data_IF_568240976844
#
_entry.id   IF_568240976844
#
_cell.length_a   1.000
_cell.length_b   1.000
_cell.length_c   1.000
_cell.angle_alpha   90.00
_cell.angle_beta   90.00
_cell.angle_gamma   90.00
#
_symmetry.space_group_name_H-M   'P 1'
#
loop_
_entity.id
_entity.type
_entity.pdbx_description
1 polymer ?
#
# COMPACT_ATOMS: atom_id res chain seq x y z
N UNK A 1 6.60 14.14 8.50
CA UNK A 1 5.02 14.17 8.69
C UNK A 1 5.26 15.87 8.30
N UNK A 2 4.16 16.18 7.26
CA UNK A 2 4.59 17.81 7.29
C UNK A 2 3.62 18.82 8.79
N UNK A 3 3.86 19.88 8.26
CA UNK A 3 3.94 20.63 10.03
C UNK A 3 2.75 20.88 10.26
N UNK A 4 1.44 20.57 9.59
CA UNK A 4 0.37 21.20 9.50
C UNK A 4 -0.13 21.06 10.57
N UNK A 5 -1.44 21.68 11.46
CA UNK A 5 -1.75 22.12 12.86
C UNK A 5 -1.95 20.70 13.50
N UNK A 6 -3.33 19.63 12.49
CA UNK A 6 -3.62 19.08 12.82
C UNK A 6 -2.33 17.41 12.84
N UNK A 7 -1.63 17.98 12.89
CA UNK A 7 -0.05 16.31 13.04
C UNK A 7 1.01 17.33 14.38
N UNK A 8 0.84 18.44 14.68
CA UNK A 8 1.28 19.05 15.68
C UNK A 8 0.63 19.29 17.50
N UNK A 9 -0.60 18.91 17.18
CA UNK A 9 -1.44 19.07 18.56
C UNK A 9 -1.23 17.90 19.49
N UNK A 10 -1.12 18.56 20.38
CA UNK A 10 -1.03 17.65 22.10
C UNK A 10 -1.67 16.12 21.97
N UNK A 11 -2.93 16.47 22.08
CA UNK A 11 -4.00 15.12 21.77
C UNK A 11 -3.55 14.33 20.43
N UNK A 12 -2.66 14.56 19.47
CA UNK A 12 -2.22 13.59 18.27
C UNK A 12 -0.73 13.06 18.90
N UNK A 13 0.27 14.15 19.53
CA UNK A 13 1.53 13.98 19.95
C UNK A 13 1.38 12.42 21.31
N UNK A 14 0.35 12.32 22.18
CA UNK A 14 -0.06 12.02 23.55
C UNK A 14 -0.26 10.61 22.79
N UNK A 15 -1.29 10.56 21.56
CA UNK A 15 -1.68 9.44 21.18
C UNK A 15 -0.72 8.71 20.49
N UNK A 16 0.13 9.20 19.38
CA UNK A 16 1.58 8.57 18.96
C UNK A 16 2.12 8.23 20.19
N UNK A 17 2.26 8.51 21.22
CA UNK A 17 3.54 8.50 22.72
C UNK A 17 3.00 6.77 22.99
N UNK A 18 1.96 6.64 23.54
CA UNK A 18 1.26 5.66 23.56
C UNK A 18 0.71 4.70 22.99
N UNK A 19 0.99 4.52 21.95
CA UNK A 19 1.17 3.92 20.96
C UNK A 19 2.67 3.63 20.55
N UNK A 20 3.47 4.28 20.74
CA UNK A 20 5.33 4.01 20.86
C UNK A 20 5.44 4.31 19.33
N UNK A 21 4.83 5.61 18.93
CA UNK A 21 5.00 5.83 17.22
C UNK A 21 5.91 6.98 17.61
N UNK A 22 7.43 7.10 16.59
CA UNK A 22 8.10 7.62 17.06
C UNK A 22 7.82 8.76 15.56
N UNK A 23 7.10 10.26 16.13
CA UNK A 23 7.00 11.30 15.11
C UNK A 23 8.44 12.01 14.37
N UNK A 24 8.23 11.82 12.73
CA UNK A 24 9.42 12.52 12.41
C UNK A 24 8.88 13.65 11.48
N UNK A 25 8.81 14.86 11.38
CA UNK A 25 8.69 16.05 11.09
C UNK A 25 9.34 16.56 9.24
N UNK A 26 9.11 16.85 9.13
CA UNK A 26 9.66 16.96 7.71
C UNK A 26 10.28 18.36 8.39
N UNK A 27 11.67 19.17 8.06
CA UNK A 27 11.90 20.48 8.04
C UNK A 27 11.17 21.37 6.80
N UNK A 28 11.08 22.61 6.95
CA UNK A 28 10.11 23.65 6.39
C UNK A 28 11.06 23.66 4.40
N UNK A 29 12.30 22.96 4.25
CA UNK A 29 13.28 23.36 3.56
C UNK A 29 13.44 22.01 3.04
N UNK A 30 12.73 20.77 2.91
CA UNK A 30 13.04 19.59 2.34
C UNK A 30 11.60 18.97 1.34
N UNK A 31 11.15 19.24 0.51
CA UNK A 31 10.28 18.92 -0.44
C UNK A 31 10.51 17.36 -0.78
N UNK A 32 11.51 16.29 -1.11
CA UNK A 32 11.76 15.23 -1.60
C UNK A 32 11.12 14.16 0.03
N UNK A 33 11.14 14.88 1.09
CA UNK A 33 10.34 13.41 1.80
C UNK A 33 8.47 13.57 2.31
N UNK A 34 8.44 14.98 1.35
CA UNK A 34 6.63 15.26 1.03
C UNK A 34 6.16 14.63 -0.19
N UNK A 35 7.58 14.48 -1.18
CA UNK A 35 7.25 14.06 -2.91
C UNK A 35 6.56 12.71 -3.25
N UNK A 36 7.06 11.79 -2.44
CA UNK A 36 6.07 10.64 -2.72
C UNK A 36 4.72 10.57 -2.06
N UNK A 37 4.36 11.52 -1.03
CA UNK A 37 2.57 11.66 -0.82
C UNK A 37 2.16 12.55 -1.66
N UNK A 38 3.14 13.26 -1.67
CA UNK A 38 2.49 14.16 -3.53
C UNK A 38 2.31 13.67 -4.52
N UNK A 39 3.03 12.80 -5.06
CA UNK A 39 2.66 11.88 -6.49
C UNK A 39 1.83 11.17 -5.97
N UNK A 40 1.67 10.43 -4.66
CA UNK A 40 0.67 9.24 -4.71
C UNK A 40 -0.34 10.05 -4.29
N UNK A 41 -0.74 10.96 -3.70
CA UNK A 41 -2.10 11.98 -3.42
C UNK A 41 -2.89 12.15 -4.77
N UNK A 42 -1.80 12.70 -5.83
CA UNK A 42 -1.91 13.01 -7.28
C UNK A 42 -2.81 12.19 -8.08
N UNK A 43 -1.81 10.81 -8.30
CA UNK A 43 -2.26 9.73 -8.75
C UNK A 43 -4.14 9.46 -8.55
N UNK A 44 -4.13 9.22 -6.58
CA UNK A 44 -5.32 8.99 -5.93
C UNK A 44 -6.58 9.79 -6.59
N UNK A 45 -6.02 11.41 -6.76
CA UNK A 45 -6.94 12.79 -6.64
C UNK A 45 -7.56 12.41 -8.64
N UNK A 46 -6.56 11.53 -9.52
CA UNK A 46 -6.61 11.77 -10.74
C UNK A 46 -7.49 10.48 -11.23
N UNK A 47 -6.97 9.48 -10.43
CA UNK A 47 -8.16 8.40 -10.61
C UNK A 47 -9.53 8.36 -10.19
N UNK A 48 -9.94 9.59 -9.10
CA UNK A 48 -11.12 9.65 -8.21
C UNK A 48 -11.52 10.55 -9.46
N UNK A 49 -11.07 11.53 -10.21
CA UNK A 49 -11.99 12.59 -11.09
C UNK A 49 -12.05 11.91 -12.31
N UNK A 50 -11.53 10.86 -12.97
CA UNK A 50 -12.06 9.70 -14.02
C UNK A 50 -13.14 9.29 -13.29
N UNK A 51 -13.23 8.51 -12.21
CA UNK A 51 -14.30 7.74 -11.89
C UNK A 51 -15.67 8.76 -11.60
N UNK A 52 -15.20 9.52 -10.92
CA UNK A 52 -16.48 10.89 -10.70
C UNK A 52 -17.40 11.30 -12.06
N UNK A 53 -16.81 11.61 -13.11
CA UNK A 53 -17.02 11.33 -14.60
C UNK A 53 -18.24 10.77 -14.77
N UNK A 54 -17.96 9.50 -13.88
CA UNK A 54 -19.23 8.50 -14.55
C UNK A 54 -19.88 8.14 -13.60
N UNK A 55 -19.53 8.40 -12.20
CA UNK A 55 -20.43 7.88 -10.58
C UNK A 55 -21.74 9.37 -10.40
N UNK A 56 -21.34 10.69 -11.47
CA UNK A 56 -22.04 11.83 -11.01
C UNK A 56 -21.94 12.51 -9.47
N UNK A 57 -20.45 12.32 -9.25
CA UNK A 57 -19.81 13.04 -7.85
C UNK A 57 -19.87 11.94 -6.39
N UNK A 58 -20.28 10.78 -6.61
CA UNK A 58 -20.28 10.06 -5.47
C UNK A 58 -18.65 9.37 -5.17
N UNK A 59 -18.39 10.31 -4.40
CA UNK A 59 -16.83 10.06 -4.57
C UNK A 59 -16.47 8.64 -3.31
N UNK A 60 -17.17 9.26 -2.35
CA UNK A 60 -17.07 8.25 -1.32
C UNK A 60 -17.35 6.43 -1.64
N UNK A 61 -18.20 6.14 -2.30
CA UNK A 61 -18.48 5.22 -3.25
C UNK A 61 -17.46 4.73 -4.29
N UNK A 62 -16.64 5.50 -4.68
CA UNK A 62 -15.65 5.22 -5.63
C UNK A 62 -14.60 4.86 -5.35
N UNK A 63 -14.37 5.84 -3.77
CA UNK A 63 -13.20 5.85 -3.32
C UNK A 63 -12.53 4.02 -2.78
N UNK A 64 -13.16 3.55 -2.16
CA UNK A 64 -12.70 1.94 -2.30
C UNK A 64 -12.01 1.56 -2.66
N UNK A 65 -13.12 1.43 -4.72
CA UNK A 65 -12.16 0.62 -5.90
C UNK A 65 -10.97 1.55 -6.06
N UNK A 66 -11.21 3.25 -6.18
CA UNK A 66 -9.50 3.76 -6.93
C UNK A 66 -8.41 3.56 -6.04
N UNK A 67 -8.53 3.36 -4.48
CA UNK A 67 -7.92 2.55 -3.44
C UNK A 67 -7.41 1.26 -3.74
N UNK A 68 -8.21 0.27 -4.26
CA UNK A 68 -8.13 -1.12 -4.69
C UNK A 68 -7.10 -1.23 -5.70
N UNK A 69 -7.55 -0.42 -6.90
CA UNK A 69 -6.89 -0.68 -8.48
C UNK A 69 -5.29 0.36 -7.94
N UNK A 70 -4.77 1.18 -7.12
CA UNK A 70 -4.12 1.75 -6.98
C UNK A 70 -2.98 0.99 -6.13
N UNK A 71 -3.54 0.17 -5.31
CA UNK A 71 -2.85 -0.79 -4.68
C UNK A 71 -2.42 -2.47 -5.40
N UNK A 72 -3.08 -2.71 -6.36
CA UNK A 72 -3.24 -4.41 -6.95
C UNK A 72 -2.52 -4.03 -8.50
N UNK A 73 -2.19 -2.47 -8.98
CA UNK A 73 -1.77 -2.26 -10.16
C UNK A 73 -0.14 -2.28 -10.31
N UNK A 74 0.66 -2.88 -10.83
CA UNK A 74 1.80 -2.83 -10.88
C UNK A 74 2.56 -1.37 -11.57
N UNK A 75 3.71 -0.94 -10.65
CA UNK A 75 3.97 0.37 -10.98
C UNK A 75 5.28 0.38 -11.89
N UNK A 76 4.76 0.89 -13.45
CA UNK A 76 5.75 1.28 -13.98
C UNK A 76 7.42 1.26 -13.79
N UNK A 77 7.71 1.66 -12.82
CA UNK A 77 9.20 1.97 -12.25
C UNK A 77 9.67 0.52 -11.87
N UNK A 78 8.65 -0.14 -11.06
CA UNK A 78 9.24 -1.42 -10.38
C UNK A 78 8.65 -2.90 -10.94
N UNK A 79 7.70 -2.36 -11.45
CA UNK A 79 6.77 -3.77 -12.53
C UNK A 79 6.18 -4.36 -10.79
N UNK A 80 6.19 -4.13 -9.77
CA UNK A 80 5.80 -4.27 -8.47
C UNK A 80 4.05 -3.86 -8.25
N UNK A 81 3.19 -4.42 -7.54
CA UNK A 81 2.60 -3.46 -7.21
C UNK A 81 2.57 -3.50 -5.42
N UNK A 82 1.47 -2.16 -5.23
CA UNK A 82 1.94 -2.21 -4.05
C UNK A 82 1.43 -3.11 -2.72
N UNK A 83 0.49 -3.58 -3.20
CA UNK A 83 0.07 -5.28 -2.84
C UNK A 83 0.91 -6.50 -2.55
N UNK A 84 1.46 -6.41 -3.69
CA UNK A 84 2.84 -7.41 -3.97
C UNK A 84 4.06 -7.24 -2.68
N UNK A 85 4.58 -5.79 -2.72
CA UNK A 85 5.24 -5.40 -2.01
C UNK A 85 4.75 -5.51 -0.46
N UNK A 86 3.84 -5.59 0.20
CA UNK A 86 3.17 -5.69 1.13
C UNK A 86 3.09 -7.21 1.46
N UNK A 87 2.38 -7.62 1.17
CA UNK A 87 2.18 -9.31 1.21
C UNK A 87 2.93 -10.31 0.68
N UNK A 88 4.18 -9.95 -0.22
CA UNK A 88 5.36 -10.87 -1.09
C UNK A 88 5.02 -11.57 -2.31
N UNK A 89 3.27 -11.29 -2.63
CA UNK A 89 2.49 -12.03 -3.38
C UNK A 89 1.89 -11.16 -4.40
N UNK A 90 2.30 -11.29 -5.31
CA UNK A 90 0.58 -10.78 -6.49
C UNK A 90 -0.73 -10.93 -6.21
N UNK A 91 -1.82 -10.32 -5.65
CA UNK A 91 -3.37 -10.45 -5.18
C UNK A 91 -3.96 -11.40 -6.57
N UNK A 92 -4.93 -12.30 -6.28
CA UNK A 92 -5.75 -12.92 -7.04
C UNK A 92 -6.62 -12.11 -7.46
N UNK A 93 -7.15 -11.56 -8.70
CA UNK A 93 -8.01 -10.64 -9.05
C UNK A 93 -9.64 -11.39 -8.96
N UNK A 94 -10.66 -10.38 -9.36
CA UNK A 94 -11.47 -11.68 -9.54
C UNK A 94 -11.69 -11.98 -10.87
N UNK A 95 -11.18 -11.51 -11.80
CA UNK A 95 -11.64 -11.80 -12.99
C UNK A 95 -10.57 -13.49 -12.96
N UNK A 96 -10.15 -13.52 -12.33
CA UNK A 96 -8.99 -14.91 -12.33
C UNK A 96 -9.83 -15.85 -11.30
N UNK A 97 -10.19 -15.54 -10.71
CA UNK A 97 -11.32 -16.25 -9.83
C UNK A 97 -12.37 -16.71 -10.69
N UNK A 98 -13.21 -15.91 -11.48
CA UNK A 98 -14.31 -16.41 -12.71
C UNK A 98 -13.83 -16.86 -13.83
N UNK A 99 -12.07 -16.71 -14.07
CA UNK A 99 -12.13 -17.70 -15.37
C UNK A 99 -11.48 -19.13 -14.89
N UNK A 100 -11.50 -19.37 -13.66
CA UNK A 100 -10.84 -20.84 -12.86
C UNK A 100 -9.16 -20.68 -12.99
N UNK A 101 -8.08 -19.42 -13.16
CA UNK A 101 -6.90 -19.70 -13.59
C UNK A 101 -6.03 -20.66 -12.37
N UNK A 102 -4.83 -21.13 -13.51
CA UNK A 102 -4.12 -22.31 -12.63
C UNK A 102 -4.04 -21.56 -10.84
N UNK A 103 -3.63 -20.26 -10.70
CA UNK A 103 -3.44 -19.55 -9.67
C UNK A 103 -4.83 -20.37 -9.02
N UNK A 104 -5.91 -20.15 -9.07
CA UNK A 104 -7.27 -20.54 -8.16
C UNK A 104 -7.52 -22.12 -8.09
N UNK A 105 -6.72 -22.87 -9.30
CA UNK A 105 -7.11 -24.23 -9.30
C UNK A 105 -6.55 -25.04 -8.62
N UNK A 106 -5.30 -24.24 -8.36
CA UNK A 106 -3.92 -25.15 -7.49
C UNK A 106 -3.57 -24.36 -5.96
N UNK A 107 -4.64 -23.40 -5.91
CA UNK A 107 -4.81 -22.90 -4.25
C UNK A 107 -4.67 -23.44 -3.45
N UNK A 108 -4.01 -24.51 -2.94
CA UNK A 108 -4.15 -25.32 -1.81
C UNK A 108 -3.88 -24.32 -0.40
N UNK A 109 -4.72 -24.28 0.68
CA UNK A 109 -4.23 -22.86 1.78
C UNK A 109 -3.39 -23.93 2.72
N UNK A 110 -3.24 -24.36 3.06
CA UNK A 110 -2.38 -25.43 4.23
C UNK A 110 -0.90 -25.13 3.26
N UNK A 111 -0.51 -25.89 2.61
CA UNK A 111 0.39 -26.25 1.38
C UNK A 111 0.74 -24.64 0.84
N UNK A 112 0.30 -23.66 0.19
CA UNK A 112 0.56 -22.04 0.18
C UNK A 112 0.71 -21.48 1.41
N UNK A 113 0.09 -22.25 2.29
CA UNK A 113 0.23 -20.66 3.75
C UNK A 113 2.30 -21.33 4.51
N UNK A 114 2.54 -22.74 3.78
CA UNK A 114 3.54 -23.47 4.48
C UNK A 114 4.67 -22.47 3.41
N UNK A 115 4.62 -22.85 2.13
CA UNK A 115 5.90 -22.06 1.47
C UNK A 115 5.37 -19.98 1.50
N UNK A 116 4.55 -19.69 2.05
CA UNK A 116 4.85 -18.71 2.38
C UNK A 116 5.45 -18.17 3.80
N UNK A 117 5.96 -19.06 4.15
CA UNK A 117 6.02 -18.97 5.77
C UNK A 117 7.35 -19.22 5.56
N UNK A 118 7.57 -20.18 4.27
CA UNK A 118 9.33 -20.67 3.97
C UNK A 118 10.33 -19.40 3.38
N UNK A 119 9.25 -18.94 2.63
CA UNK A 119 9.67 -17.60 1.87
C UNK A 119 9.65 -16.18 2.49
N UNK A 120 9.26 -16.42 3.51
CA UNK A 120 9.71 -14.93 4.65
C UNK A 120 10.39 -15.45 5.19
N UNK A 121 10.63 -16.36 5.92
CA UNK A 121 12.06 -16.78 6.64
C UNK A 121 13.23 -16.78 5.79
N UNK A 122 13.06 -17.28 4.90
CA UNK A 122 14.24 -16.65 3.54
C UNK A 122 14.58 -15.44 3.36
N UNK A 123 13.55 -14.35 3.28
CA UNK A 123 13.97 -13.49 3.03
C UNK A 123 14.18 -12.47 4.38
N UNK A 124 13.36 -12.89 5.34
CA UNK A 124 14.20 -13.13 6.98
C UNK A 124 15.96 -13.18 7.30
N UNK A 125 15.94 -14.21 6.96
CA UNK A 125 17.53 -14.94 6.74
C UNK A 125 18.44 -13.96 5.53
N UNK A 126 18.19 -13.47 4.56
CA UNK A 126 18.77 -12.78 3.83
C UNK A 126 19.06 -10.98 4.29
N UNK A 127 18.24 -10.54 4.71
CA UNK A 127 17.91 -9.85 6.00
C UNK A 127 19.15 -9.63 6.96
N UNK A 128 19.10 -10.50 7.48
CA UNK A 128 20.17 -10.80 8.76
C UNK A 128 21.38 -10.70 8.35
N UNK A 129 21.99 -11.57 6.39
CA UNK A 129 22.84 -11.58 6.33
C UNK A 129 23.80 -10.63 5.77
N UNK A 130 23.02 -9.33 5.49
CA UNK A 130 23.31 -8.20 4.80
C UNK A 130 23.62 -6.87 5.82
N UNK A 131 22.87 -7.49 6.93
CA UNK A 131 22.97 -6.13 7.64
C UNK A 131 24.22 -6.72 9.09
N UNK A 132 24.91 -7.89 8.63
CA UNK A 132 26.39 -8.34 9.43
C UNK A 132 27.84 -8.09 9.02
#
# INVERSE_FOLDING_TARGET
MDNGTQFQGEKFRQWCEELKIKQYYTSVATPQSNGQIEVTKRIILQSLKTRLEEAKGNWVEELPGVLWAYKTSPRRSTGESSFSLVYGTEVIVPVEIGEETLRVQQYEPVNNGLERQADLDLIQELRSNANA
#
